data_IF_192903014120
#
_entry.id   IF_192903014120
#
_cell.length_a   1.000
_cell.length_b   1.000
_cell.length_c   1.000
_cell.angle_alpha   90.00
_cell.angle_beta   90.00
_cell.angle_gamma   90.00
#
_symmetry.space_group_name_H-M   'P 1'
#
loop_
_entity.id
_entity.type
_entity.pdbx_description
1 polymer ?
#
# COMPACT_ATOMS: atom_id res chain seq x y z
N UNK A 1 17.81 -11.66 -21.35
CA UNK A 1 16.89 -12.00 -20.87
C UNK A 1 16.24 -10.81 -21.44
N UNK A 2 15.14 -11.17 -22.21
CA UNK A 2 14.24 -10.13 -22.79
C UNK A 2 12.92 -9.93 -21.83
N UNK A 3 12.58 -9.04 -21.05
CA UNK A 3 11.44 -8.83 -20.42
C UNK A 3 10.64 -7.79 -21.02
N UNK A 4 9.40 -8.14 -20.74
CA UNK A 4 8.48 -7.38 -21.89
C UNK A 4 7.38 -6.96 -20.78
N UNK A 5 7.29 -5.65 -20.26
CA UNK A 5 6.67 -5.21 -18.94
C UNK A 5 5.30 -4.87 -20.16
N UNK A 6 4.44 -5.87 -20.07
CA UNK A 6 2.65 -5.29 -20.22
C UNK A 6 2.54 -4.34 -19.29
N UNK A 7 2.52 -3.23 -20.26
CA UNK A 7 1.33 -2.43 -19.05
C UNK A 7 -0.10 -2.79 -18.89
N UNK A 8 -0.29 -3.11 -18.18
CA UNK A 8 -2.02 -3.59 -17.82
C UNK A 8 -3.00 -2.46 -18.35
N UNK A 9 -3.44 -3.21 -19.98
CA UNK A 9 -4.15 -2.03 -20.89
C UNK A 9 -5.74 -1.88 -20.14
N UNK A 10 -6.00 -0.74 -20.48
CA UNK A 10 -7.26 -0.44 -20.83
C UNK A 10 -8.54 -0.34 -20.02
N UNK A 11 -8.53 -0.36 -18.57
CA UNK A 11 -9.11 -0.16 -17.46
C UNK A 11 -9.17 1.06 -16.42
N UNK A 12 -7.81 1.51 -16.80
CA UNK A 12 -7.18 3.00 -16.06
C UNK A 12 -7.15 4.40 -16.98
N UNK A 13 -7.93 4.27 -17.91
CA UNK A 13 -8.23 5.28 -18.43
C UNK A 13 -9.27 6.40 -17.72
N UNK A 14 -9.89 6.19 -16.99
CA UNK A 14 -11.03 6.71 -16.47
C UNK A 14 -10.82 7.67 -15.13
N UNK A 15 -9.62 7.68 -14.50
CA UNK A 15 -9.26 7.72 -12.71
C UNK A 15 -7.68 8.27 -13.03
N UNK A 16 -7.16 9.42 -13.83
CA UNK A 16 -5.60 9.43 -13.65
C UNK A 16 -5.74 10.49 -12.56
N UNK A 17 -6.26 11.18 -12.62
CA UNK A 17 -6.97 12.35 -11.38
C UNK A 17 -6.68 12.39 -9.76
N UNK A 18 -7.46 10.65 -9.61
CA UNK A 18 -7.61 10.60 -8.67
C UNK A 18 -6.58 9.06 -8.22
N UNK A 19 -5.92 8.75 -8.97
CA UNK A 19 -4.43 7.78 -8.71
C UNK A 19 -3.19 8.69 -7.73
N UNK A 20 -2.80 9.66 -7.83
CA UNK A 20 -2.11 10.62 -7.20
C UNK A 20 -1.20 10.33 -8.59
N UNK A 21 0.27 11.49 -7.80
CA UNK A 21 1.25 11.53 -8.98
C UNK A 21 1.54 10.59 -9.98
N UNK A 22 1.29 9.64 -10.88
CA UNK A 22 1.72 8.77 -11.43
C UNK A 22 2.99 9.32 -11.82
N UNK A 23 4.07 8.16 -11.62
CA UNK A 23 5.29 8.13 -11.87
C UNK A 23 5.50 7.11 -13.30
N UNK A 24 5.77 7.33 -14.80
CA UNK A 24 6.00 6.10 -15.66
C UNK A 24 7.52 5.88 -15.07
N UNK A 25 7.24 4.49 -14.84
CA UNK A 25 8.76 3.64 -14.75
C UNK A 25 8.61 2.08 -15.98
N UNK A 26 8.54 2.93 -16.99
CA UNK A 26 8.50 2.20 -18.11
C UNK A 26 9.71 1.60 -18.78
N UNK A 27 10.84 1.38 -18.02
CA UNK A 27 12.45 0.45 -18.01
C UNK A 27 12.92 0.48 -17.11
N UNK A 28 13.37 -0.77 -16.84
CA UNK A 28 14.73 -1.09 -15.79
C UNK A 28 15.09 -0.66 -14.56
N UNK A 29 15.30 0.07 -15.61
CA UNK A 29 16.57 1.60 -15.05
C UNK A 29 15.81 2.61 -14.49
N UNK A 30 14.51 2.79 -14.40
CA UNK A 30 13.50 3.47 -14.05
C UNK A 30 12.53 3.45 -12.87
N UNK A 31 13.05 1.91 -12.51
CA UNK A 31 11.71 1.59 -11.37
C UNK A 31 12.58 1.87 -10.59
N UNK A 32 11.34 2.60 -9.40
CA UNK A 32 12.01 2.74 -8.16
C UNK A 32 11.27 1.42 -7.11
N UNK A 33 11.88 0.61 -7.00
CA UNK A 33 12.10 -0.76 -5.72
C UNK A 33 12.25 -0.25 -4.64
N UNK A 34 12.79 0.90 -3.67
CA UNK A 34 12.82 1.51 -2.81
C UNK A 34 11.02 1.73 -1.98
N UNK A 35 11.16 0.73 -0.71
CA UNK A 35 9.78 0.46 0.19
C UNK A 35 8.92 -0.34 -1.03
N UNK A 36 9.57 -1.34 -1.49
CA UNK A 36 8.84 -2.11 -1.99
C UNK A 36 9.03 -3.62 -1.33
N UNK A 37 8.36 -4.32 -1.22
CA UNK A 37 8.61 -5.67 -0.64
C UNK A 37 7.77 -6.60 -1.09
N UNK A 38 8.24 -7.68 -1.68
CA UNK A 38 7.60 -8.87 -2.26
C UNK A 38 7.17 -10.23 -1.13
N UNK A 39 5.78 -10.57 -0.89
CA UNK A 39 5.38 -11.20 -0.03
C UNK A 39 5.72 -12.54 -0.28
N UNK A 40 6.16 -14.07 0.15
CA UNK A 40 6.95 -14.77 -0.19
C UNK A 40 6.20 -15.96 1.01
N UNK A 41 5.37 -16.21 0.57
CA UNK A 41 5.04 -18.05 1.37
C UNK A 41 5.69 -19.24 0.66
N UNK A 42 6.41 -19.94 1.15
CA UNK A 42 7.18 -21.10 0.69
C UNK A 42 8.37 -21.22 -0.62
N UNK A 43 8.62 -19.84 -0.74
CA UNK A 43 10.02 -19.97 -1.99
C UNK A 43 9.10 -19.27 -2.78
N UNK A 44 7.72 -18.97 -2.93
CA UNK A 44 6.69 -18.65 -3.84
C UNK A 44 6.14 -16.84 -3.91
N UNK A 45 6.25 -16.03 -4.62
CA UNK A 45 5.83 -14.13 -4.36
C UNK A 45 4.17 -14.39 -4.84
N UNK A 46 3.44 -14.09 -3.15
CA UNK A 46 2.31 -14.59 -3.40
C UNK A 46 1.26 -13.12 -2.73
N UNK A 47 2.33 -12.12 -3.17
CA UNK A 47 1.70 -10.42 -3.36
C UNK A 47 3.04 -9.65 -3.19
N UNK A 48 2.52 -8.41 -3.00
CA UNK A 48 3.37 -6.90 -2.54
C UNK A 48 2.84 -6.15 -2.04
N UNK A 49 3.56 -5.58 -1.31
CA UNK A 49 3.49 -4.31 -0.53
C UNK A 49 4.64 -3.35 -1.38
N UNK A 50 4.49 -1.82 -0.95
CA UNK A 50 5.02 -0.69 -0.58
C UNK A 50 4.47 0.03 0.25
N UNK A 51 5.77 0.59 0.57
CA UNK A 51 5.22 2.09 1.63
C UNK A 51 6.63 3.13 1.35
N UNK A 52 5.66 4.18 1.45
CA UNK A 52 7.16 5.22 1.92
C UNK A 52 6.83 6.29 3.20
N UNK A 53 8.89 6.05 3.95
CA UNK A 53 8.23 7.19 4.30
C UNK A 53 8.19 8.47 3.94
N UNK A 54 7.66 8.96 4.59
CA UNK A 54 6.91 10.62 4.96
C UNK A 54 7.37 11.24 6.43
N UNK A 55 7.94 12.53 6.83
CA UNK A 55 8.49 13.13 7.86
C UNK A 55 7.58 12.69 9.07
N UNK A 56 6.33 12.36 9.11
CA UNK A 56 5.49 12.12 10.31
C UNK A 56 4.51 11.01 10.32
N UNK A 57 4.74 10.43 8.69
CA UNK A 57 4.18 8.66 9.05
C UNK A 57 5.10 7.85 7.82
N UNK A 58 4.66 6.35 8.43
CA UNK A 58 4.76 5.43 7.04
C UNK A 58 3.20 5.53 6.30
N UNK A 59 3.47 5.62 4.97
CA UNK A 59 2.82 5.82 3.59
C UNK A 59 2.23 4.61 3.09
N UNK A 60 1.20 3.72 3.12
CA UNK A 60 1.05 2.35 2.48
C UNK A 60 0.69 3.18 0.83
N UNK A 61 1.50 2.70 -0.06
CA UNK A 61 0.75 2.92 -1.20
C UNK A 61 -0.07 2.01 -1.94
N UNK A 62 0.56 0.58 -1.81
CA UNK A 62 -0.45 -0.37 -2.36
C UNK A 62 0.13 -1.61 -1.09
N UNK A 63 -0.98 -2.55 -1.82
CA UNK A 63 -0.92 -3.69 -0.68
C UNK A 63 -1.60 -4.48 -1.84
N UNK A 64 -0.78 -5.47 -2.16
CA UNK A 64 -1.63 -7.18 -2.85
C UNK A 64 -1.46 -8.44 -2.50
N UNK A 65 -2.16 -8.99 -2.00
CA UNK A 65 -2.24 -10.48 -1.35
C UNK A 65 -3.51 -11.15 -2.19
N UNK A 66 -2.98 -12.42 -2.34
CA UNK A 66 -3.17 -13.82 -2.82
C UNK A 66 -4.17 -14.49 -2.15
N UNK A 67 -3.69 -14.63 -0.75
CA UNK A 67 -4.12 -15.04 0.37
C UNK A 67 -4.90 -14.88 1.39
N UNK A 68 -6.08 -15.40 2.02
CA UNK A 68 -6.66 -14.64 3.41
C UNK A 68 -6.18 -14.81 4.45
N UNK A 69 -6.04 -13.27 4.91
CA UNK A 69 -4.80 -13.28 6.09
C UNK A 69 -2.94 -12.57 6.09
N UNK A 70 -2.63 -12.82 4.92
CA UNK A 70 -1.30 -12.35 4.83
C UNK A 70 -1.68 -10.70 4.89
N UNK A 71 -2.31 -10.31 4.30
CA UNK A 71 -2.70 -9.16 4.01
C UNK A 71 -2.85 -8.48 5.56
N UNK A 72 -3.12 -8.84 6.47
CA UNK A 72 -3.48 -8.68 7.83
C UNK A 72 -2.15 -8.65 8.67
N UNK A 73 -1.09 -9.75 8.33
CA UNK A 73 0.23 -9.97 8.97
C UNK A 73 1.56 -8.97 8.50
N UNK A 74 0.84 -8.70 7.17
CA UNK A 74 2.08 -7.58 6.36
C UNK A 74 1.68 -6.18 6.81
N UNK A 75 0.25 -6.02 7.28
CA UNK A 75 -0.29 -4.65 7.72
C UNK A 75 0.57 -4.32 8.96
N UNK A 76 0.28 -5.73 9.53
CA UNK A 76 0.84 -5.38 11.34
C UNK A 76 2.34 -4.83 11.62
N UNK A 77 3.21 -6.03 10.20
CA UNK A 77 4.62 -5.89 10.28
C UNK A 77 4.76 -4.53 9.67
N UNK A 78 3.78 -3.98 9.25
CA UNK A 78 4.65 -2.33 8.34
C UNK A 78 3.82 -1.59 9.56
N UNK A 79 2.87 -1.46 10.13
CA UNK A 79 3.02 -0.70 11.34
C UNK A 79 3.41 -0.79 12.66
N UNK A 80 4.21 -1.95 12.91
CA UNK A 80 5.18 -2.07 14.05
C UNK A 80 6.72 -1.39 13.27
N UNK A 81 7.01 -1.52 12.01
CA UNK A 81 7.95 -0.75 11.36
C UNK A 81 8.01 1.10 11.57
N UNK A 82 6.73 1.63 11.60
CA UNK A 82 6.15 2.93 11.50
C UNK A 82 6.36 3.46 12.97
N UNK A 83 5.52 2.40 14.08
CA UNK A 83 5.58 2.73 15.58
C UNK A 83 7.44 2.71 15.95
N UNK A 84 8.25 2.06 15.26
CA UNK A 84 9.74 1.86 15.88
C UNK A 84 10.17 3.50 15.75
N UNK A 85 9.48 3.93 14.67
CA UNK A 85 9.91 5.40 14.42
C UNK A 85 8.99 6.51 15.04
N UNK A 86 8.31 6.39 16.18
CA UNK A 86 7.25 6.84 16.60
C UNK A 86 6.28 7.43 15.72
N UNK A 87 5.97 6.47 14.54
CA UNK A 87 5.53 7.60 13.26
C UNK A 87 3.78 6.45 13.50
N UNK A 88 2.76 7.03 13.21
CA UNK A 88 1.48 6.26 12.39
C UNK A 88 2.05 6.16 10.89
N UNK A 89 0.93 4.77 10.79
CA UNK A 89 0.76 4.25 9.19
C UNK A 89 -0.52 4.80 8.93
N UNK A 90 0.16 5.49 7.66
CA UNK A 90 -1.52 5.93 7.14
C UNK A 90 -1.23 5.25 5.44
N UNK A 91 -2.52 5.16 5.15
CA UNK A 91 -3.02 5.02 3.67
C UNK A 91 -4.08 5.84 2.73
N UNK A 92 -4.73 5.87 1.69
CA UNK A 92 -5.72 6.91 1.09
C UNK A 92 -6.14 5.33 -0.16
N UNK A 93 -7.22 5.22 0.12
CA UNK A 93 -8.30 4.15 -0.69
C UNK A 93 -9.40 4.83 -1.34
N UNK A 94 -9.80 4.99 -2.69
CA UNK A 94 -11.05 5.21 -3.33
C UNK A 94 -12.42 4.62 -2.19
N UNK A 95 -13.20 5.26 -2.00
CA UNK A 95 -14.42 5.44 -1.43
C UNK A 95 -15.34 4.53 -1.72
N UNK A 96 -15.35 3.52 -3.18
CA UNK A 96 -15.98 2.78 -4.27
C UNK A 96 -15.19 1.33 -3.82
N UNK A 97 -13.65 1.68 -2.64
CA UNK A 97 -13.07 0.18 -3.00
C UNK A 97 -13.44 -0.92 -1.65
N UNK A 98 -14.05 -1.71 -1.97
CA UNK A 98 -14.07 -2.66 -0.92
C UNK A 98 -13.32 -3.22 0.63
N UNK A 99 -12.18 -2.88 -0.35
CA UNK A 99 -10.70 -3.11 0.99
C UNK A 99 -11.12 -1.84 2.10
N UNK A 100 -11.67 -0.76 1.86
CA UNK A 100 -11.64 0.21 3.18
C UNK A 100 -12.27 -1.01 4.17
N UNK A 101 -13.23 -1.88 4.42
CA UNK A 101 -13.54 -2.86 5.36
C UNK A 101 -12.49 -3.44 5.87
N UNK A 102 -12.07 -3.92 5.12
CA UNK A 102 -10.67 -4.88 5.48
C UNK A 102 -9.72 -3.63 6.26
N UNK A 103 -9.57 -2.86 5.71
CA UNK A 103 -8.50 -1.89 6.72
C UNK A 103 -9.13 -1.60 7.89
N UNK A 104 -10.65 -0.88 7.78
CA UNK A 104 -11.35 -1.00 9.02
C UNK A 104 -11.21 -1.74 10.15
N UNK A 105 -11.16 -3.38 9.44
CA UNK A 105 -11.39 -4.48 10.47
C UNK A 105 -9.64 -4.47 10.80
N UNK A 106 -8.51 -3.99 10.42
CA UNK A 106 -7.30 -3.84 10.93
C UNK A 106 -6.59 -2.89 11.76
N UNK A 107 -7.69 -1.89 11.71
CA UNK A 107 -7.63 -0.95 13.19
C UNK A 107 -7.40 0.19 12.45
N UNK A 108 -7.23 0.54 11.40
CA UNK A 108 -6.98 1.71 10.83
C UNK A 108 -8.12 2.42 10.75
N UNK A 109 -8.54 3.88 11.34
CA UNK A 109 -10.18 4.65 11.39
C UNK A 109 -9.45 5.83 10.13
N UNK A 110 -10.84 6.18 10.00
CA UNK A 110 -11.00 6.97 9.10
C UNK A 110 -10.25 8.75 9.60
N UNK A 111 -9.48 9.40 8.80
CA UNK A 111 -9.20 10.31 9.34
C UNK A 111 -9.14 11.70 8.80
N UNK A 112 -9.44 11.64 7.16
CA UNK A 112 -10.27 12.60 6.47
C UNK A 112 -11.04 11.74 5.23
N UNK A 113 -11.91 12.20 5.09
CA UNK A 113 -13.40 11.73 3.57
C UNK A 113 -13.73 12.74 2.85
N UNK A 114 -12.89 12.46 1.40
CA UNK A 114 -13.75 13.37 0.57
C UNK A 114 -15.17 12.70 -0.63
N UNK A 115 -15.80 12.82 -1.80
CA UNK A 115 -16.77 12.16 -2.35
C UNK A 115 -15.79 10.80 -2.82
N UNK A 116 -14.84 10.96 -3.06
CA UNK A 116 -13.93 10.11 -4.19
C UNK A 116 -12.68 9.20 -3.01
N UNK A 117 -12.41 9.77 -1.88
CA UNK A 117 -10.82 8.93 -0.86
C UNK A 117 -11.37 9.20 0.17
N UNK A 118 -11.06 8.00 0.70
CA UNK A 118 -10.98 8.35 2.53
C UNK A 118 -9.18 7.97 2.52
N UNK A 119 -8.83 9.36 3.60
CA UNK A 119 -7.54 8.71 4.59
C UNK A 119 -7.56 7.93 5.64
N UNK A 120 -7.04 6.79 5.56
CA UNK A 120 -7.04 6.59 7.19
C UNK A 120 -5.87 6.43 7.89
N UNK A 121 -5.85 6.01 9.51
CA UNK A 121 -4.60 6.11 9.70
C UNK A 121 -4.73 5.28 10.92
N UNK A 122 -3.64 4.31 11.51
CA UNK A 122 -3.71 3.80 12.47
C UNK A 122 -1.71 3.67 13.39
N UNK A 123 -2.61 3.96 14.67
CA UNK A 123 -1.57 4.14 15.54
C UNK A 123 -0.85 2.28 16.21
N UNK A 124 0.47 2.28 16.09
CA UNK A 124 0.51 1.18 17.26
C UNK A 124 1.19 1.76 18.16
N UNK A 125 1.47 0.83 19.17
CA UNK A 125 2.51 1.23 20.04
C UNK A 125 3.83 0.72 19.88
N UNK A 126 4.37 1.83 20.31
CA UNK A 126 6.13 1.16 21.07
C UNK A 126 6.14 -0.29 21.35
N UNK A 127 6.68 -0.57 21.04
CA UNK A 127 6.26 -2.35 22.05
C UNK A 127 7.68 -1.85 22.49
N UNK A 128 7.25 -2.10 23.82
CA UNK A 128 8.74 -2.15 25.22
C UNK A 128 9.74 -3.07 24.69
#
# INVERSE_FOLDING_TARGET
MKYRLRAVSATMQARRDLLGHWRPSDTIESLVLDGHDIIELDGKGVGCIAVTWQPDHLFLEKQRSRNRGMGAQVLQQQGRRGAQRGHPTRLSVLTTNPASKFYEREGFVVETETAERRRMVKFLPLAE
#
